data_IF_147712883574
#
_entry.id   IF_147712883574
#
_cell.length_a   1.000
_cell.length_b   1.000
_cell.length_c   1.000
_cell.angle_alpha   90.00
_cell.angle_beta   90.00
_cell.angle_gamma   90.00
#
_symmetry.space_group_name_H-M   'P 1'
#
loop_
_entity.id
_entity.type
_entity.pdbx_description
1 polymer ?
#
# COMPACT_ATOMS: atom_id res chain seq x y z
N UNK A 1 18.63 -34.29 -5.89
CA UNK A 1 18.32 -33.87 -4.88
C UNK A 1 18.42 -32.53 -4.49
N UNK A 2 19.88 -31.89 -4.57
CA UNK A 2 20.31 -30.57 -4.13
C UNK A 2 20.09 -28.97 -4.92
N UNK A 3 19.57 -29.65 -6.59
CA UNK A 3 18.93 -28.50 -7.24
C UNK A 3 17.43 -28.66 -7.38
N UNK A 4 16.61 -29.32 -6.28
CA UNK A 4 15.65 -29.67 -6.55
C UNK A 4 14.83 -28.43 -5.48
N UNK A 5 16.01 -28.56 -4.23
CA UNK A 5 15.81 -27.61 -3.13
C UNK A 5 15.67 -25.93 -3.77
N UNK A 6 16.90 -25.66 -4.66
CA UNK A 6 16.92 -24.30 -4.78
C UNK A 6 15.73 -24.09 -5.73
N UNK A 7 15.33 -24.75 -6.77
CA UNK A 7 13.86 -24.79 -7.50
C UNK A 7 12.85 -24.11 -6.24
N UNK A 8 12.92 -24.77 -5.23
CA UNK A 8 11.45 -24.80 -4.63
C UNK A 8 11.63 -23.50 -3.58
N UNK A 9 12.97 -22.76 -3.64
CA UNK A 9 13.34 -21.70 -2.48
C UNK A 9 13.21 -20.46 -3.45
N UNK A 10 13.47 -20.32 -5.07
CA UNK A 10 12.79 -19.61 -6.02
C UNK A 10 11.37 -19.54 -6.47
N UNK A 11 11.01 -20.18 -6.71
CA UNK A 11 9.25 -20.42 -6.24
C UNK A 11 8.12 -20.00 -5.09
N UNK A 12 9.51 -19.77 -4.02
CA UNK A 12 8.88 -19.04 -2.91
C UNK A 12 8.38 -17.36 -2.93
N UNK A 13 9.81 -16.96 -3.42
CA UNK A 13 9.65 -15.81 -3.22
C UNK A 13 9.04 -15.04 -4.29
N UNK A 14 8.86 -15.64 -5.47
CA UNK A 14 7.50 -14.96 -6.71
C UNK A 14 6.16 -14.72 -5.95
N UNK A 15 6.09 -15.78 -5.45
CA UNK A 15 4.42 -15.65 -4.63
C UNK A 15 4.32 -14.32 -4.00
N UNK A 16 5.49 -13.71 -3.11
CA UNK A 16 5.14 -13.01 -1.80
C UNK A 16 5.01 -11.34 -2.71
N UNK A 17 5.62 -10.92 -4.17
CA UNK A 17 5.47 -9.84 -4.66
C UNK A 17 3.75 -9.75 -5.04
N UNK A 18 3.20 -10.78 -5.42
CA UNK A 18 1.88 -10.86 -6.40
C UNK A 18 0.57 -11.13 -5.58
N UNK A 19 1.03 -11.16 -3.85
CA UNK A 19 0.05 -11.03 -3.16
C UNK A 19 0.16 -9.98 -1.95
N UNK A 20 1.66 -8.90 -2.25
CA UNK A 20 1.60 -7.52 -1.76
C UNK A 20 0.99 -6.61 -3.09
N UNK A 21 0.91 -6.74 -4.10
CA UNK A 21 0.25 -5.81 -5.31
C UNK A 21 -1.64 -5.93 -5.57
N UNK A 22 -1.86 -7.14 -4.96
CA UNK A 22 -2.97 -7.03 -4.71
C UNK A 22 -3.55 -6.09 -3.70
N UNK A 23 -3.34 -6.28 -2.61
CA UNK A 23 -3.52 -5.26 -1.46
C UNK A 23 -3.50 -4.18 -1.60
N UNK A 24 -2.58 -3.58 -2.66
CA UNK A 24 -2.43 -2.35 -2.99
C UNK A 24 -3.71 -2.00 -3.52
N UNK A 25 -3.70 -2.82 -4.74
CA UNK A 25 -4.70 -2.42 -6.20
C UNK A 25 -6.32 -2.33 -5.31
N UNK A 26 -6.43 -3.19 -4.07
CA UNK A 26 -7.90 -3.06 -3.45
C UNK A 26 -7.94 -1.98 -2.67
N UNK A 27 -6.95 -1.31 -1.96
CA UNK A 27 -6.70 -0.31 -1.41
C UNK A 27 -7.30 0.94 -2.36
N UNK A 28 -6.36 1.05 -3.51
CA UNK A 28 -6.73 1.92 -4.32
C UNK A 28 -8.17 2.23 -4.75
N UNK A 29 -8.72 1.02 -5.00
CA UNK A 29 -10.19 1.05 -5.06
C UNK A 29 -10.94 1.95 -4.01
N UNK A 30 -10.55 1.06 -2.66
CA UNK A 30 -11.30 1.26 -1.42
C UNK A 30 -11.37 3.34 -2.08
N UNK A 31 -9.68 3.78 -1.33
CA UNK A 31 -9.75 5.03 -1.39
C UNK A 31 -10.54 5.77 -2.83
N UNK A 32 -10.24 5.42 -3.94
CA UNK A 32 -11.18 5.86 -5.21
C UNK A 32 -12.71 5.96 -4.52
N UNK A 33 -12.66 5.03 -4.41
CA UNK A 33 -14.93 5.29 -3.80
C UNK A 33 -15.38 5.68 -2.75
N UNK A 34 -14.04 5.94 -1.86
CA UNK A 34 -14.37 6.78 -0.46
C UNK A 34 -14.49 8.29 -0.39
N UNK A 35 -15.42 8.73 -0.83
CA UNK A 35 -15.58 10.64 -0.37
C UNK A 35 -15.40 11.13 0.60
N UNK A 36 -15.78 10.67 1.65
CA UNK A 36 -15.79 11.72 2.88
C UNK A 36 -14.43 11.81 3.26
N UNK A 37 -14.02 12.72 3.57
CA UNK A 37 -13.30 13.96 4.27
C UNK A 37 -13.38 13.16 5.76
N UNK A 38 -13.03 11.65 6.28
CA UNK A 38 -13.01 11.58 7.32
C UNK A 38 -11.64 10.66 7.92
N UNK A 39 -11.67 9.88 9.12
CA UNK A 39 -10.22 9.38 9.55
C UNK A 39 -10.70 7.80 8.89
N UNK A 40 -11.44 7.36 7.93
CA UNK A 40 -11.29 5.74 7.12
C UNK A 40 -10.52 6.31 5.59
N UNK A 41 -10.46 7.62 5.23
CA UNK A 41 -9.54 8.16 4.26
C UNK A 41 -8.14 8.61 5.12
N UNK A 42 -8.22 8.52 5.91
CA UNK A 42 -6.88 9.26 6.35
C UNK A 42 -6.22 7.59 6.56
N UNK A 43 -6.99 6.67 7.33
CA UNK A 43 -6.12 5.29 7.23
C UNK A 43 -5.95 4.67 6.02
N UNK A 44 -6.80 4.85 4.79
CA UNK A 44 -6.78 4.03 3.60
C UNK A 44 -5.15 5.14 2.76
N UNK A 45 -5.17 6.09 3.09
CA UNK A 45 -3.61 6.41 2.82
C UNK A 45 -2.57 6.24 3.39
N UNK A 46 -2.53 6.40 4.52
CA UNK A 46 -1.24 5.50 5.34
C UNK A 46 -0.97 4.01 5.10
N UNK A 47 -2.52 3.32 5.01
CA UNK A 47 -2.01 2.18 4.28
C UNK A 47 -1.32 2.36 2.60
N UNK A 48 -1.99 2.69 1.94
CA UNK A 48 -0.94 2.68 0.72
C UNK A 48 0.65 3.43 0.80
N UNK A 49 0.53 4.06 1.52
CA UNK A 49 1.96 4.85 1.62
C UNK A 49 2.59 3.47 2.47
N UNK A 50 2.13 2.97 3.53
CA UNK A 50 2.89 1.69 3.81
C UNK A 50 3.23 0.81 2.16
N UNK A 51 2.41 0.71 1.74
CA UNK A 51 2.60 -0.30 0.55
C UNK A 51 2.83 -0.68 -0.58
N UNK A 52 3.33 1.10 -1.00
CA UNK A 52 4.29 1.67 -1.63
C UNK A 52 6.06 1.62 -1.08
N UNK A 53 5.81 1.41 0.01
CA UNK A 53 7.12 1.49 0.65
C UNK A 53 8.71 1.01 -0.08
N UNK A 54 8.11 0.02 -0.01
CA UNK A 54 9.28 -1.11 -1.11
C UNK A 54 8.77 -1.30 -2.19
N UNK A 55 8.01 -0.84 -3.10
CA UNK A 55 7.79 -1.39 -4.37
C UNK A 55 7.71 0.13 -5.44
N UNK A 56 7.38 1.38 -5.30
CA UNK A 56 7.63 2.84 -5.36
C UNK A 56 7.55 3.54 -4.27
N UNK A 57 8.99 3.97 -3.93
CA UNK A 57 9.00 4.89 -3.10
C UNK A 57 8.75 6.55 -3.25
N UNK A 58 8.45 6.84 -3.96
CA UNK A 58 7.72 8.07 -4.88
C UNK A 58 6.09 8.26 -5.03
N UNK A 59 5.60 7.11 -5.12
CA UNK A 59 4.11 7.15 -4.97
C UNK A 59 3.92 6.97 -3.46
N UNK A 60 4.38 5.85 -2.96
CA UNK A 60 4.14 6.12 -1.18
C UNK A 60 4.49 8.05 -0.40
N UNK A 61 5.64 8.63 -1.31
CA UNK A 61 5.37 9.70 -0.37
C UNK A 61 4.08 10.61 -1.19
N UNK A 62 3.86 10.41 -2.30
CA UNK A 62 2.25 10.94 -2.71
C UNK A 62 1.15 10.96 -2.19
N UNK A 63 0.84 9.42 -1.55
CA UNK A 63 -0.02 9.24 -0.48
C UNK A 63 0.21 9.62 1.20
N UNK A 64 1.64 9.92 1.41
CA UNK A 64 1.82 9.93 2.44
C UNK A 64 1.38 11.65 2.85
N UNK A 65 1.83 12.40 1.70
CA UNK A 65 1.47 13.67 1.81
C UNK A 65 0.60 14.18 1.75
N UNK A 66 -0.60 13.39 0.99
CA UNK A 66 -1.64 13.83 1.07
C UNK A 66 -2.85 13.18 2.47
N UNK A 67 -2.12 12.42 3.23
CA UNK A 67 -2.53 11.93 4.48
C UNK A 67 -2.20 13.22 5.05
N UNK A 68 -0.74 13.57 5.71
CA UNK A 68 -0.55 14.86 6.15
C UNK A 68 -1.51 16.26 5.97
N UNK A 69 -1.92 16.42 4.47
CA UNK A 69 -2.68 16.91 4.37
C UNK A 69 -4.02 17.11 4.53
N UNK A 70 -4.74 15.94 4.73
CA UNK A 70 -6.05 15.33 5.19
C UNK A 70 -6.53 15.44 6.77
N UNK A 71 -4.65 15.10 7.56
CA UNK A 71 -4.55 14.97 9.25
C UNK A 71 -4.67 16.53 9.52
N UNK A 72 -4.29 17.71 8.56
CA UNK A 72 -3.99 18.74 9.16
C UNK A 72 -5.80 19.44 9.22
N UNK A 73 -6.31 18.84 7.90
CA UNK A 73 -7.74 19.20 7.69
C UNK A 73 -8.41 18.80 9.04
N UNK A 74 -8.32 17.70 9.17
CA UNK A 74 -9.06 16.76 10.60
C UNK A 74 -8.92 17.59 11.76
N UNK A 75 -7.66 18.08 12.19
CA UNK A 75 -7.28 18.66 13.55
C UNK A 75 -7.47 19.77 13.51
N UNK A 76 -8.22 20.60 12.28
CA UNK A 76 -8.39 22.07 12.56
C UNK A 76 -10.22 22.26 12.61
N UNK A 77 -10.91 21.16 12.95
CA UNK A 77 -12.55 20.98 12.61
C UNK A 77 -12.48 20.82 14.32
#
# INVERSE_FOLDING_TARGET
MRHSILLFILLGISLCGVAQQKKIDSLEVLLANHKETDTIKLKLLDALAAGYSDIDPRKGLEYADQQLALSTILNKK
#
